data_IF_559071253406
#
_entry.id   IF_559071253406
#
_cell.length_a   1.000
_cell.length_b   1.000
_cell.length_c   1.000
_cell.angle_alpha   90.00
_cell.angle_beta   90.00
_cell.angle_gamma   90.00
#
_symmetry.space_group_name_H-M   'P 1'
#
loop_
_entity.id
_entity.type
_entity.pdbx_description
1 polymer ?
#
# COMPACT_ATOMS: atom_id res chain seq x y z
N UNK A 1 5.18 -4.87 19.90
CA UNK A 1 4.45 -4.64 18.58
C UNK A 1 3.69 -5.92 18.43
N UNK A 2 2.31 -5.48 17.13
CA UNK A 2 1.40 -6.31 16.99
C UNK A 2 1.38 -7.06 15.73
N UNK A 3 1.39 -7.57 15.66
CA UNK A 3 0.49 -8.53 14.18
C UNK A 3 -1.09 -8.01 13.56
N UNK A 4 -1.10 -7.47 12.82
CA UNK A 4 -2.25 -7.53 12.03
C UNK A 4 -2.54 -7.93 10.70
N UNK A 5 -3.58 -8.92 10.54
CA UNK A 5 -3.50 -9.28 9.08
C UNK A 5 -4.02 -8.27 8.20
N UNK A 6 -5.04 -7.49 8.29
CA UNK A 6 -5.45 -6.70 7.58
C UNK A 6 -4.16 -5.26 7.00
N UNK A 7 -3.00 -5.72 7.09
CA UNK A 7 -2.16 -4.84 6.60
C UNK A 7 -0.89 -5.62 6.14
N UNK A 8 -1.40 -7.00 5.77
CA UNK A 8 -0.12 -8.21 5.14
C UNK A 8 -0.04 -6.68 3.40
N UNK A 9 0.83 -7.71 2.52
CA UNK A 9 1.04 -7.12 1.76
C UNK A 9 -0.38 -7.61 0.61
N UNK A 10 -0.33 -7.52 -0.86
CA UNK A 10 -1.51 -7.70 -1.64
C UNK A 10 -1.00 -9.23 -1.90
N UNK A 11 -1.56 -10.23 -1.51
CA UNK A 11 -1.59 -11.74 -2.15
C UNK A 11 -1.70 -11.26 -3.78
N UNK A 12 -0.37 -12.05 -4.65
CA UNK A 12 -0.26 -11.88 -5.91
C UNK A 12 -0.64 -13.44 -6.46
N UNK A 13 -1.17 -14.33 -5.82
CA UNK A 13 -1.95 -15.32 -6.01
C UNK A 13 -0.84 -16.29 -7.61
N UNK A 14 -1.18 -16.44 -8.74
CA UNK A 14 -0.23 -17.02 -9.71
C UNK A 14 1.30 -16.41 -10.40
N UNK A 15 1.29 -15.28 -9.85
CA UNK A 15 2.37 -14.32 -10.11
C UNK A 15 3.53 -14.52 -8.85
N UNK A 16 3.16 -15.28 -7.78
CA UNK A 16 4.11 -15.05 -6.75
C UNK A 16 5.28 -16.35 -7.05
N UNK A 17 6.40 -16.17 -6.28
CA UNK A 17 7.72 -17.02 -7.11
C UNK A 17 8.23 -16.92 -8.58
N UNK A 18 7.04 -15.91 -9.81
CA UNK A 18 7.53 -15.12 -11.01
C UNK A 18 8.55 -14.30 -11.11
N UNK A 19 9.49 -14.24 -11.90
CA UNK A 19 9.80 -12.64 -12.47
C UNK A 19 9.03 -12.39 -13.22
N UNK A 20 9.03 -10.79 -13.72
CA UNK A 20 8.52 -10.23 -14.43
C UNK A 20 8.49 -10.28 -15.53
N UNK A 21 9.30 -11.36 -16.33
CA UNK A 21 9.32 -12.06 -17.79
C UNK A 21 8.48 -12.92 -18.06
N UNK A 22 8.70 -13.75 -16.36
CA UNK A 22 7.87 -14.93 -16.84
C UNK A 22 6.17 -14.61 -16.80
N UNK A 23 5.75 -13.63 -15.94
CA UNK A 23 5.09 -13.21 -16.00
C UNK A 23 4.12 -12.44 -16.81
N UNK A 24 4.89 -11.41 -17.73
CA UNK A 24 5.01 -11.27 -18.98
C UNK A 24 4.86 -11.77 -20.22
N UNK A 25 5.36 -13.47 -19.78
CA UNK A 25 5.30 -14.47 -21.00
C UNK A 25 3.87 -15.65 -20.71
N UNK A 26 3.94 -15.22 -19.52
CA UNK A 26 2.55 -15.95 -18.94
C UNK A 26 1.22 -15.56 -18.80
N UNK A 27 1.28 -14.02 -18.34
CA UNK A 27 0.07 -13.35 -18.41
C UNK A 27 -0.28 -11.44 -18.37
N UNK A 28 0.04 -11.72 -20.36
CA UNK A 28 0.56 -10.81 -20.77
C UNK A 28 -0.75 -9.65 -20.25
N UNK A 29 -1.68 -9.69 -20.79
CA UNK A 29 -2.96 -8.76 -20.29
C UNK A 29 -3.32 -8.75 -18.70
N UNK A 30 -2.33 -9.07 -18.15
CA UNK A 30 -3.34 -8.97 -16.58
C UNK A 30 -1.99 -7.81 -15.90
N UNK A 31 -0.76 -8.25 -16.40
CA UNK A 31 0.34 -7.55 -16.36
C UNK A 31 0.07 -6.10 -16.88
N UNK A 32 -0.19 -5.94 -18.42
CA UNK A 32 -0.25 -4.54 -19.07
C UNK A 32 -1.73 -3.97 -17.93
N UNK A 33 -2.69 -4.98 -17.52
CA UNK A 33 -3.81 -4.10 -16.89
C UNK A 33 -3.15 -3.54 -15.66
N UNK A 34 -2.20 -4.21 -15.07
CA UNK A 34 -1.40 -4.18 -13.73
C UNK A 34 -1.10 -2.50 -13.79
N UNK A 35 -0.65 -2.79 -15.15
CA UNK A 35 0.61 -1.67 -15.44
C UNK A 35 -0.15 -0.05 -15.44
N UNK A 36 -1.10 -0.24 -15.96
CA UNK A 36 -2.42 0.82 -16.81
C UNK A 36 -3.16 1.14 -16.09
N UNK A 37 -3.91 0.37 -15.60
CA UNK A 37 -5.43 0.55 -14.72
C UNK A 37 -5.09 -1.02 -13.49
N UNK A 38 -4.35 -0.14 -12.74
CA UNK A 38 -4.36 -1.60 -11.67
C UNK A 38 -5.50 -1.39 -10.73
N UNK A 39 -6.67 -0.57 -10.88
CA UNK A 39 -7.76 -0.82 -9.62
C UNK A 39 -9.07 -1.89 -10.59
N UNK A 40 -8.92 -1.76 -11.93
CA UNK A 40 -9.71 -3.36 -12.92
C UNK A 40 -8.51 -4.53 -13.06
N UNK A 41 -7.45 -4.34 -12.46
CA UNK A 41 -6.36 -5.41 -12.65
C UNK A 41 -6.80 -6.63 -11.59
N UNK A 42 -6.67 -8.34 -12.35
CA UNK A 42 -7.32 -9.54 -11.80
C UNK A 42 -6.45 -10.22 -12.68
N UNK A 43 -5.82 -11.07 -11.69
CA UNK A 43 -5.57 -12.66 -12.09
C UNK A 43 -6.03 -13.55 -11.31
N UNK A 44 -5.53 -15.02 -11.65
CA UNK A 44 -6.02 -16.24 -10.76
C UNK A 44 -4.88 -16.10 -9.08
N UNK A 45 -6.15 -16.70 -8.20
CA UNK A 45 -5.58 -16.32 -6.86
C UNK A 45 -4.92 -15.15 -6.04
N UNK A 46 -5.39 -14.13 -7.25
CA UNK A 46 -4.54 -12.67 -6.85
C UNK A 46 -6.09 -12.32 -5.66
N UNK A 47 -5.62 -11.12 -4.78
CA UNK A 47 -6.65 -10.08 -4.27
C UNK A 47 -6.02 -8.99 -5.25
N UNK A 48 -7.86 -8.52 -5.52
CA UNK A 48 -8.01 -7.12 -6.15
C UNK A 48 -7.50 -5.98 -5.51
N UNK A 49 -7.11 -4.81 -5.82
CA UNK A 49 -6.79 -3.38 -5.26
C UNK A 49 -8.26 -3.01 -4.07
N UNK A 50 -8.97 -3.30 -4.56
CA UNK A 50 -10.89 -3.39 -3.69
C UNK A 50 -10.48 -3.84 -2.92
N UNK A 51 -9.88 -5.18 -2.77
CA UNK A 51 -9.72 -6.49 -1.43
C UNK A 51 -9.08 -5.87 -0.69
N UNK A 52 -7.29 -5.09 -1.32
CA UNK A 52 -6.55 -5.06 -0.30
C UNK A 52 -7.12 -3.53 0.69
N UNK A 53 -8.16 -2.88 -0.43
CA UNK A 53 -8.43 -1.39 0.53
C UNK A 53 -9.62 -1.75 1.52
N UNK A 54 -11.07 -2.90 1.18
CA UNK A 54 -11.46 -2.94 2.16
C UNK A 54 -10.69 -3.81 3.64
N UNK A 55 -9.68 -4.47 3.45
CA UNK A 55 -9.29 -4.98 4.86
C UNK A 55 -8.66 -3.92 5.54
N UNK A 56 -7.69 -3.29 4.84
CA UNK A 56 -6.51 -2.41 5.33
C UNK A 56 -7.62 -0.77 5.82
N UNK A 57 -8.58 -0.61 5.23
CA UNK A 57 -9.38 -0.01 5.88
C UNK A 57 -10.34 0.07 7.00
N UNK A 58 -10.52 -1.25 6.80
CA UNK A 58 -11.04 -1.91 8.33
C UNK A 58 -10.04 -1.60 9.11
N UNK A 59 -8.87 -2.27 9.09
CA UNK A 59 -7.90 -2.57 9.99
C UNK A 59 -7.84 -0.92 10.49
N UNK A 60 -7.29 0.29 9.87
CA UNK A 60 -7.03 1.22 10.02
C UNK A 60 -8.21 2.49 10.91
N UNK A 61 -9.43 1.78 11.23
CA UNK A 61 -10.43 2.28 11.39
C UNK A 61 -10.95 1.81 12.95
N UNK A 62 -10.04 0.36 12.84
CA UNK A 62 -10.35 -0.34 13.76
C UNK A 62 -8.89 0.08 15.08
N UNK A 63 -7.65 0.30 14.54
CA UNK A 63 -6.65 1.28 14.84
C UNK A 63 -6.92 2.51 15.54
N UNK A 64 -7.57 3.47 14.68
CA UNK A 64 -8.35 4.80 15.14
C UNK A 64 -8.84 4.70 16.32
N UNK A 65 -10.04 3.93 16.50
CA UNK A 65 -10.51 3.56 17.35
C UNK A 65 -10.23 3.17 19.08
N UNK A 66 -9.00 1.79 18.60
CA UNK A 66 -9.16 1.73 19.81
C UNK A 66 -6.81 2.57 20.63
N UNK A 67 -7.03 3.77 19.49
CA UNK A 67 -6.05 5.09 20.12
C UNK A 67 -6.15 6.15 19.70
N UNK A 68 -6.90 6.45 20.41
CA UNK A 68 -7.88 8.03 19.39
C UNK A 68 -7.05 9.30 20.24
N UNK A 69 -6.37 10.02 19.71
CA UNK A 69 -5.21 11.15 19.85
C UNK A 69 -3.59 10.29 20.08
N UNK A 70 -3.44 9.22 19.58
CA UNK A 70 -2.22 8.83 19.88
C UNK A 70 -2.01 8.86 18.18
N UNK A 71 0.15 8.68 18.71
CA UNK A 71 0.64 8.60 17.44
C UNK A 71 0.96 7.02 17.28
N UNK A 72 0.55 6.27 15.77
CA UNK A 72 0.51 4.84 16.12
C UNK A 72 1.67 4.97 14.50
N UNK A 73 2.36 3.87 14.81
CA UNK A 73 3.76 3.69 13.89
C UNK A 73 3.50 2.22 13.23
N UNK A 74 2.81 2.06 11.83
CA UNK A 74 2.33 0.99 10.89
C UNK A 74 3.53 0.81 10.35
N UNK A 75 4.32 -0.64 10.52
CA UNK A 75 5.07 -0.78 9.66
C UNK A 75 4.14 -1.90 8.33
N UNK A 76 4.00 -1.98 7.31
CA UNK A 76 3.10 -2.50 6.42
C UNK A 76 4.69 -2.14 4.93
N UNK A 77 3.48 -2.70 3.50
CA UNK A 77 4.47 -3.23 2.65
C UNK A 77 3.64 -2.64 1.03
N UNK A 78 4.64 -2.27 0.09
CA UNK A 78 4.10 -0.96 -0.88
C UNK A 78 3.13 -1.09 -1.43
N UNK A 79 2.25 -2.26 -1.91
CA UNK A 79 1.05 -1.72 -2.38
C UNK A 79 -0.04 -1.51 -1.11
N UNK A 80 -0.21 -2.21 -0.06
CA UNK A 80 -1.16 -1.75 1.35
C UNK A 80 -0.64 -0.40 1.43
N UNK A 81 0.77 0.39 1.75
CA UNK A 81 0.99 1.23 1.96
C UNK A 81 0.31 2.55 0.97
N UNK A 82 0.33 1.95 -0.01
CA UNK A 82 0.15 3.34 -1.23
C UNK A 82 -1.06 3.28 -1.67
N UNK A 83 -2.20 1.98 -1.35
CA UNK A 83 -3.63 2.09 -0.99
C UNK A 83 -4.14 2.72 0.34
N UNK A 84 -3.68 2.53 1.37
CA UNK A 84 -4.03 3.90 2.84
C UNK A 84 -3.53 5.13 2.35
N UNK A 85 -2.71 5.00 1.79
CA UNK A 85 -2.45 7.08 1.54
C UNK A 85 -3.12 7.37 0.50
N UNK A 86 -3.53 6.54 -0.63
CA UNK A 86 -4.48 6.95 -1.52
C UNK A 86 -5.55 7.30 -0.81
N UNK A 87 -6.70 6.24 -0.44
CA UNK A 87 -7.75 6.30 0.50
C UNK A 87 -7.83 7.62 1.45
N UNK A 88 -6.64 8.00 2.07
CA UNK A 88 -6.88 8.84 3.23
C UNK A 88 -6.60 10.01 2.57
N UNK A 89 -6.51 9.97 1.89
CA UNK A 89 -6.61 11.65 0.61
C UNK A 89 -7.50 11.97 -0.04
N UNK A 90 -8.54 10.78 0.01
CA UNK A 90 -9.52 10.45 -1.42
C UNK A 90 -9.36 10.53 -2.72
N UNK A 91 -8.25 9.67 -2.79
CA UNK A 91 -7.79 9.59 -4.13
C UNK A 91 -8.40 7.96 -4.31
N UNK A 92 -8.46 8.02 -5.88
CA UNK A 92 -8.85 6.71 -6.25
C UNK A 92 -7.60 6.03 -6.49
N UNK A 93 -7.49 4.79 -6.45
CA UNK A 93 -6.94 3.33 -6.32
C UNK A 93 -6.54 3.42 -8.02
N UNK A 94 -7.16 3.91 -9.08
CA UNK A 94 -6.42 4.36 -10.55
C UNK A 94 -5.05 5.28 -10.25
N UNK A 95 -4.78 5.67 -9.26
CA UNK A 95 -3.62 6.51 -9.15
C UNK A 95 -2.91 5.93 -8.17
N UNK A 96 -2.74 4.83 -8.04
CA UNK A 96 -1.80 3.30 -7.11
C UNK A 96 -0.37 3.91 -8.03
N UNK A 97 0.21 3.83 -8.95
CA UNK A 97 1.18 4.55 -9.40
C UNK A 97 1.65 6.16 -9.68
N UNK A 98 0.99 6.65 -9.48
CA UNK A 98 1.06 8.45 -8.71
C UNK A 98 2.27 8.36 -7.62
N UNK A 99 1.78 7.22 -6.64
CA UNK A 99 2.99 7.24 -5.33
C UNK A 99 4.03 6.26 -6.08
N UNK A 100 5.12 7.12 -5.50
CA UNK A 100 5.95 6.80 -4.88
C UNK A 100 6.82 6.00 -3.78
N UNK A 101 7.15 4.80 -3.14
CA UNK A 101 7.27 4.60 -1.89
C UNK A 101 8.69 3.77 -2.15
N UNK A 102 9.58 4.21 -1.38
CA UNK A 102 11.02 3.49 -1.24
C UNK A 102 10.55 2.51 0.18
N UNK A 103 11.44 1.77 0.02
CA UNK A 103 11.55 0.75 1.10
C UNK A 103 11.92 1.17 2.02
N UNK A 104 11.48 1.09 3.46
CA UNK A 104 12.03 2.00 4.94
C UNK A 104 11.44 3.11 4.72
N UNK A 105 10.91 3.79 3.38
CA UNK A 105 10.58 5.41 3.40
C UNK A 105 9.31 5.40 4.41
N UNK A 106 9.24 6.87 5.20
CA UNK A 106 8.21 6.70 6.03
C UNK A 106 7.65 8.34 5.83
N UNK A 107 6.43 7.52 6.18
CA UNK A 107 4.95 8.70 5.50
C UNK A 107 4.34 8.51 6.80
N UNK A 108 3.27 10.05 6.63
CA UNK A 108 3.11 10.31 8.00
C UNK A 108 2.09 11.31 7.61
N UNK A 109 0.53 10.94 8.28
CA UNK A 109 -0.70 11.16 8.37
C UNK A 109 -1.12 11.58 9.85
N UNK A 110 -1.76 12.58 9.49
CA UNK A 110 -2.72 12.53 10.52
C UNK A 110 -4.06 13.04 10.59
N UNK A 111 -5.14 12.22 10.69
CA UNK A 111 -6.33 12.41 10.93
C UNK A 111 -7.29 12.94 11.87
N UNK A 112 -8.04 13.37 11.05
CA UNK A 112 -9.27 14.51 11.82
C UNK A 112 -10.66 13.98 12.06
N UNK A 113 -11.29 14.68 12.38
CA UNK A 113 -12.93 14.24 11.96
C UNK A 113 -13.35 14.39 10.42
N UNK A 114 -13.16 15.58 9.91
CA UNK A 114 -13.38 16.14 8.59
C UNK A 114 -12.19 16.13 7.72
N UNK A 115 -10.93 15.85 7.86
CA UNK A 115 -10.18 15.70 6.61
C UNK A 115 -8.58 14.75 7.43
N UNK A 116 -7.75 14.90 6.60
CA UNK A 116 -6.50 13.73 6.45
C UNK A 116 -5.45 14.79 5.77
N UNK A 117 -4.18 15.16 6.77
CA UNK A 117 -2.97 15.89 6.35
C UNK A 117 -2.39 14.90 6.20
N UNK A 118 -1.49 14.83 4.77
CA UNK A 118 -0.44 14.64 4.83
C UNK A 118 0.97 15.58 5.37
N UNK A 119 1.42 14.74 6.03
CA UNK A 119 2.89 15.59 6.42
C UNK A 119 4.08 15.65 5.95
N UNK A 120 4.26 13.83 5.82
CA UNK A 120 5.46 13.64 5.10
C UNK A 120 4.84 12.53 4.28
N UNK A 121 5.68 12.51 2.96
CA UNK A 121 5.89 10.99 1.89
C UNK A 121 7.05 10.85 1.96
N UNK A 122 7.31 9.45 2.03
CA UNK A 122 8.28 8.52 1.71
C UNK A 122 10.02 8.84 1.95
N UNK A 123 9.57 9.93 3.25
CA UNK A 123 10.62 10.39 3.62
C UNK A 123 12.14 8.89 4.02
N UNK A 124 12.61 9.56 3.74
CA UNK A 124 14.48 8.81 3.61
C UNK A 124 15.52 9.58 4.06
N UNK A 125 15.43 10.39 4.73
CA UNK A 125 16.34 11.35 5.41
C UNK A 125 16.91 10.24 6.76
N UNK A 126 16.11 9.81 7.54
CA UNK A 126 16.76 8.75 8.56
C UNK A 126 17.70 7.64 7.73
N UNK A 127 18.23 7.63 6.52
CA UNK A 127 18.88 6.76 6.23
C UNK A 127 20.26 7.58 5.37
N UNK A 128 20.33 8.72 5.85
CA UNK A 128 21.57 9.90 5.22
C UNK A 128 22.57 9.43 5.96
N UNK A 129 23.03 9.15 7.29
CA UNK A 129 23.97 8.55 7.89
C UNK A 129 24.11 7.10 7.73
N UNK A 130 23.41 6.54 7.02
CA UNK A 130 23.75 5.28 7.07
C UNK A 130 24.71 5.17 5.42
N UNK A 131 26.03 4.60 5.37
CA UNK A 131 26.29 4.31 4.43
C UNK A 131 26.09 3.02 3.78
N UNK A 132 25.27 3.27 2.75
CA UNK A 132 25.15 1.65 1.79
C UNK A 132 25.88 1.57 1.15
N UNK A 133 26.76 0.14 1.63
CA UNK A 133 27.85 -0.45 1.25
C UNK A 133 27.22 -1.09 0.21
#
# INVERSE_FOLDING_TARGET
MREAEAFKEMGFGEWEGLTRDEVAARFPGALRAWSEAPHEAAWPGAETLAMVRDRALAGLEALRAAHPEQTVCLVSHGITCRVLILEALGLGLDRLWSLQLASTGISELEFRDDWTTLHRMNSLVHLTDVAIA
#
